data_IF_866728430502
#
_entry.id   IF_866728430502
#
_cell.length_a   1.000
_cell.length_b   1.000
_cell.length_c   1.000
_cell.angle_alpha   90.00
_cell.angle_beta   90.00
_cell.angle_gamma   90.00
#
_symmetry.space_group_name_H-M   'P 1'
#
loop_
_entity.id
_entity.type
_entity.pdbx_description
1 polymer ?
#
# COMPACT_ATOMS: atom_id res chain seq x y z
N UNK A 1 30.14 23.19 -40.12
CA UNK A 1 28.63 22.03 -40.03
C UNK A 1 29.43 21.05 -39.70
N UNK A 2 29.45 19.79 -38.87
CA UNK A 2 30.31 18.69 -39.18
C UNK A 2 28.67 17.78 -39.24
N UNK A 3 28.60 17.35 -39.83
CA UNK A 3 27.77 16.18 -40.45
C UNK A 3 27.87 15.16 -39.38
N UNK A 4 27.01 14.94 -38.28
CA UNK A 4 27.16 13.40 -37.52
C UNK A 4 26.79 12.46 -38.82
N UNK A 5 27.69 11.79 -39.15
CA UNK A 5 27.32 10.20 -39.92
C UNK A 5 27.45 9.97 -38.87
N UNK A 6 25.96 9.24 -38.32
CA UNK A 6 25.36 8.32 -37.86
C UNK A 6 25.51 6.79 -38.51
N UNK A 7 26.87 6.21 -38.26
CA UNK A 7 27.27 5.05 -38.59
C UNK A 7 26.19 4.06 -38.04
N UNK A 8 26.30 2.52 -38.99
CA UNK A 8 25.54 1.58 -38.11
C UNK A 8 25.79 1.60 -36.83
N UNK A 9 27.31 1.72 -36.45
CA UNK A 9 27.94 1.76 -35.07
C UNK A 9 27.28 2.52 -33.73
N UNK A 10 26.18 3.71 -34.08
CA UNK A 10 25.48 3.95 -33.32
C UNK A 10 24.26 3.66 -33.04
N UNK A 11 23.82 3.02 -33.83
CA UNK A 11 22.58 2.82 -34.14
C UNK A 11 22.24 1.23 -33.29
N UNK A 12 23.48 0.39 -33.61
CA UNK A 12 23.71 -1.03 -32.51
C UNK A 12 23.85 -0.38 -31.07
N UNK A 13 24.54 0.63 -30.81
CA UNK A 13 24.94 1.60 -29.40
C UNK A 13 23.32 1.76 -28.74
N UNK A 14 22.80 2.45 -29.58
CA UNK A 14 21.34 3.48 -29.67
C UNK A 14 19.96 1.81 -29.28
N UNK A 15 19.99 0.87 -30.14
CA UNK A 15 19.22 -0.57 -29.61
C UNK A 15 19.50 -1.10 -28.15
N UNK A 16 20.85 -0.86 -28.28
CA UNK A 16 21.94 -1.87 -27.03
C UNK A 16 21.05 -0.73 -25.72
N UNK A 17 21.17 0.24 -25.56
CA UNK A 17 20.95 1.23 -24.76
C UNK A 17 19.44 1.20 -24.32
N UNK A 18 18.51 1.19 -25.10
CA UNK A 18 16.89 0.70 -25.17
C UNK A 18 16.60 -0.51 -24.71
N UNK A 19 17.56 -1.29 -24.98
CA UNK A 19 17.14 -2.81 -24.75
C UNK A 19 17.70 -2.68 -23.01
N UNK A 20 19.04 -2.61 -22.84
CA UNK A 20 19.28 -2.31 -21.46
C UNK A 20 18.59 -1.24 -20.68
N UNK A 21 17.92 -0.52 -20.95
CA UNK A 21 17.12 0.18 -20.38
C UNK A 21 15.50 -0.43 -20.03
N UNK A 22 15.15 -1.09 -20.84
CA UNK A 22 13.88 -1.88 -21.17
C UNK A 22 14.06 -2.93 -19.99
N UNK A 23 15.13 -3.89 -20.21
CA UNK A 23 15.17 -4.85 -19.27
C UNK A 23 15.45 -4.22 -17.76
N UNK A 24 16.17 -3.29 -17.28
CA UNK A 24 16.55 -2.49 -15.79
C UNK A 24 15.10 -2.08 -15.76
N UNK A 25 13.98 -1.80 -16.46
CA UNK A 25 12.82 -1.69 -16.29
C UNK A 25 11.79 -2.35 -15.19
N UNK A 26 12.10 -3.76 -16.68
CA UNK A 26 11.41 -4.72 -16.46
C UNK A 26 11.92 -5.48 -15.01
N UNK A 27 12.97 -5.16 -14.39
CA UNK A 27 13.21 -6.09 -13.15
C UNK A 27 13.19 -4.70 -12.11
N UNK A 28 13.20 -3.62 -12.48
CA UNK A 28 12.71 -2.82 -11.40
C UNK A 28 11.21 -2.55 -10.98
N UNK A 29 10.08 -3.02 -12.02
CA UNK A 29 9.09 -2.93 -12.12
C UNK A 29 8.27 -3.57 -11.20
N UNK A 30 8.07 -4.87 -10.75
CA UNK A 30 7.66 -5.52 -9.31
C UNK A 30 7.85 -4.89 -8.07
N UNK A 31 9.48 -3.75 -8.12
CA UNK A 31 9.22 -3.70 -6.95
C UNK A 31 9.07 -2.09 -6.69
N UNK A 32 8.43 -1.03 -7.71
CA UNK A 32 8.04 -0.14 -7.48
C UNK A 32 7.31 0.47 -6.16
N UNK A 33 6.41 -0.36 -5.99
CA UNK A 33 5.53 -0.19 -4.64
C UNK A 33 6.44 -0.53 -3.23
N UNK A 34 7.53 -1.08 -3.39
CA UNK A 34 8.36 -1.29 -2.27
C UNK A 34 8.96 0.30 -2.01
N UNK A 35 9.70 0.64 -3.64
CA UNK A 35 10.09 1.91 -2.88
C UNK A 35 9.50 3.58 -3.22
N UNK A 36 8.14 3.42 -3.35
CA UNK A 36 7.20 4.48 -3.30
C UNK A 36 6.64 4.13 -1.80
N UNK A 37 6.42 3.06 -0.79
CA UNK A 37 6.83 2.59 0.48
C UNK A 37 7.76 3.13 0.94
N UNK A 38 8.93 2.79 1.10
CA UNK A 38 10.05 3.15 1.55
C UNK A 38 10.13 5.10 1.95
N UNK A 39 9.85 5.72 0.35
CA UNK A 39 10.12 7.22 0.36
C UNK A 39 8.68 7.45 1.29
N UNK A 40 7.34 6.78 1.50
CA UNK A 40 6.47 7.63 2.58
C UNK A 40 6.76 7.23 4.04
N UNK A 41 7.56 5.82 4.11
CA UNK A 41 8.15 5.62 5.47
C UNK A 41 9.33 6.78 5.92
N UNK A 42 9.99 6.82 4.68
CA UNK A 42 10.96 8.22 4.86
C UNK A 42 10.44 9.59 5.50
N UNK A 43 9.39 10.23 4.73
CA UNK A 43 8.68 11.24 5.38
C UNK A 43 8.20 10.97 6.26
N UNK A 44 7.26 9.82 6.80
CA UNK A 44 6.53 10.03 8.10
C UNK A 44 7.22 9.20 9.14
N UNK A 45 8.48 8.93 9.28
CA UNK A 45 9.82 8.42 9.92
C UNK A 45 10.83 9.53 9.78
N UNK A 46 11.00 10.57 9.45
CA UNK A 46 11.69 11.95 9.79
C UNK A 46 12.15 12.52 11.05
N UNK A 47 10.98 12.67 11.29
CA UNK A 47 10.92 13.55 12.52
C UNK A 47 11.53 12.66 13.77
N UNK A 48 11.19 11.08 13.58
CA UNK A 48 11.85 10.01 14.90
C UNK A 48 13.16 10.03 14.61
N UNK A 49 13.98 10.05 12.80
CA UNK A 49 15.08 9.94 12.55
C UNK A 49 15.90 10.98 13.17
N UNK A 50 15.49 12.41 13.11
CA UNK A 50 15.83 13.69 13.46
C UNK A 50 15.82 13.55 15.26
N UNK A 51 15.65 13.27 16.41
CA UNK A 51 15.33 13.07 17.63
C UNK A 51 16.23 12.14 17.50
N UNK A 52 16.57 11.14 17.36
CA UNK A 52 17.75 9.91 17.37
C UNK A 52 19.43 10.83 16.78
N UNK A 53 19.02 11.66 15.58
CA UNK A 53 20.12 12.33 14.99
C UNK A 53 20.96 13.32 16.43
N UNK A 54 19.83 13.84 16.69
CA UNK A 54 20.16 15.11 17.77
C UNK A 54 21.13 13.98 19.47
N UNK A 55 20.59 12.87 19.61
CA UNK A 55 20.87 12.04 20.78
C UNK A 55 22.57 11.62 20.24
N UNK A 56 23.07 11.35 18.98
CA UNK A 56 24.14 10.54 18.65
C UNK A 56 24.59 11.43 17.61
N UNK A 57 25.33 12.42 17.83
CA UNK A 57 25.92 13.29 16.62
C UNK A 57 26.74 13.00 16.38
N UNK A 58 26.98 13.10 14.71
CA UNK A 58 28.22 12.75 14.13
C UNK A 58 28.36 11.41 13.73
N UNK A 59 27.21 10.11 13.91
CA UNK A 59 27.61 8.66 13.49
C UNK A 59 26.17 8.66 12.51
N UNK A 60 26.43 9.11 11.47
CA UNK A 60 25.39 9.06 10.43
C UNK A 60 24.71 7.44 10.06
N UNK A 61 25.90 6.78 9.85
CA UNK A 61 25.55 5.54 9.62
C UNK A 61 24.82 4.44 11.05
N UNK A 62 25.45 4.70 11.88
CA UNK A 62 24.51 4.64 13.42
C UNK A 62 23.32 4.80 13.78
N UNK A 63 22.85 6.00 13.56
CA UNK A 63 21.47 6.82 13.47
C UNK A 63 20.72 6.13 12.65
N UNK A 64 21.18 6.07 11.31
CA UNK A 64 20.38 5.34 10.02
C UNK A 64 19.46 3.65 9.98
N UNK A 65 20.82 3.11 11.07
CA UNK A 65 20.55 1.54 11.25
C UNK A 65 19.75 1.27 12.32
N UNK A 66 19.95 2.38 13.35
CA UNK A 66 19.10 2.42 14.69
C UNK A 66 17.27 2.71 14.12
N UNK A 67 17.54 3.98 13.45
CA UNK A 67 16.04 4.30 12.97
C UNK A 67 15.55 3.52 11.92
N UNK A 68 16.10 2.90 10.97
CA UNK A 68 15.50 1.99 10.27
C UNK A 68 15.27 0.21 11.17
N UNK A 69 15.91 0.21 12.19
CA UNK A 69 15.37 -1.03 12.83
C UNK A 69 14.17 -0.55 13.99
N UNK A 70 14.58 0.39 14.61
CA UNK A 70 13.03 0.80 15.12
C UNK A 70 11.66 1.17 14.42
N UNK A 71 11.77 1.91 13.36
CA UNK A 71 10.81 1.74 12.47
C UNK A 71 10.64 0.53 12.23
N UNK A 72 11.02 -0.52 11.85
CA UNK A 72 10.24 -2.41 11.27
C UNK A 72 10.22 -2.07 12.13
N UNK A 73 10.26 -2.28 13.96
CA UNK A 73 9.52 -2.73 15.30
C UNK A 73 8.53 -2.24 15.18
N UNK A 74 8.19 -0.74 14.94
CA UNK A 74 7.54 0.13 15.47
C UNK A 74 6.03 -0.52 14.20
N UNK A 75 6.32 -0.54 13.08
CA UNK A 75 5.35 -1.07 12.29
C UNK A 75 5.23 -2.31 12.03
N UNK A 76 6.23 -3.03 12.01
CA UNK A 76 6.18 -4.92 12.31
C UNK A 76 5.43 -5.40 13.06
N UNK A 77 5.51 -4.88 14.46
CA UNK A 77 4.76 -5.43 16.16
C UNK A 77 2.81 -5.13 15.52
N UNK A 78 3.00 -4.04 15.36
CA UNK A 78 1.43 -3.98 15.16
C UNK A 78 0.77 -4.02 14.19
N UNK A 79 1.60 -4.13 12.85
CA UNK A 79 0.73 -5.04 11.93
C UNK A 79 0.34 -6.36 11.94
N UNK A 80 1.83 -7.12 12.66
CA UNK A 80 1.52 -8.58 12.90
C UNK A 80 0.74 -9.02 14.28
N UNK A 81 0.23 -8.40 15.09
CA UNK A 81 -1.31 -8.24 15.83
C UNK A 81 -2.36 -8.06 15.11
N UNK A 82 -2.26 -7.08 14.18
CA UNK A 82 -3.32 -6.72 13.19
C UNK A 82 -3.83 -7.92 12.73
N UNK A 83 -2.30 -8.37 11.96
CA UNK A 83 -2.76 -9.66 10.79
C UNK A 83 -3.41 -11.14 11.92
N UNK A 84 -2.64 -11.35 12.80
CA UNK A 84 -3.20 -12.25 13.49
C UNK A 84 -5.19 -11.99 14.00
N UNK A 85 -5.00 -10.95 14.18
CA UNK A 85 -6.38 -11.04 14.29
C UNK A 85 -7.27 -10.92 13.79
N UNK A 86 -7.37 -10.14 12.54
CA UNK A 86 -7.64 -10.48 11.13
C UNK A 86 -7.80 -12.41 10.47
N UNK A 87 -6.45 -12.95 11.19
CA UNK A 87 -6.59 -14.23 10.38
C UNK A 87 -7.52 -14.97 11.77
N UNK A 88 -7.47 -14.45 13.07
CA UNK A 88 -7.95 -15.35 14.16
C UNK A 88 -9.74 -15.48 13.95
N UNK A 89 -9.94 -13.49 13.20
CA UNK A 89 -11.74 -13.37 12.87
C UNK A 89 -11.96 -14.15 11.91
N UNK A 90 -11.20 -14.00 10.98
CA UNK A 90 -10.89 -14.75 9.49
C UNK A 90 -11.22 -16.78 9.35
N UNK A 91 -10.65 -17.46 10.74
CA UNK A 91 -10.91 -18.53 10.75
C UNK A 91 -12.52 -18.63 11.86
N UNK A 92 -12.63 -17.78 13.18
CA UNK A 92 -13.82 -17.93 13.45
C UNK A 92 -15.10 -17.46 12.69
N UNK A 93 -15.00 -16.74 12.11
CA UNK A 93 -16.25 -16.74 11.24
C UNK A 93 -16.45 -17.61 9.81
N UNK A 94 -15.61 -18.12 9.71
CA UNK A 94 -15.55 -19.30 8.88
C UNK A 94 -15.89 -20.60 9.48
N UNK A 95 -15.69 -20.46 10.54
CA UNK A 95 -15.93 -21.83 11.02
C UNK A 95 -17.33 -21.25 11.26
N UNK A 96 -17.74 -20.60 12.03
CA UNK A 96 -19.07 -20.12 12.89
C UNK A 96 -20.43 -20.17 11.78
N UNK A 97 -19.73 -19.85 10.30
CA UNK A 97 -20.29 -19.86 9.09
C UNK A 97 -20.85 -20.99 8.50
N UNK A 98 -19.91 -21.69 8.76
CA UNK A 98 -20.02 -23.06 8.37
C UNK A 98 -21.15 -24.43 9.23
N UNK A 99 -20.69 -24.21 10.32
CA UNK A 99 -21.38 -24.26 11.69
C UNK A 99 -22.88 -24.23 11.61
N UNK A 100 -23.05 -22.75 11.28
CA UNK A 100 -24.41 -21.75 10.95
C UNK A 100 -25.20 -22.65 9.79
N UNK A 101 -24.01 -23.07 9.06
CA UNK A 101 -25.01 -23.44 7.31
C UNK A 101 -25.42 -25.01 7.53
N UNK A 102 -24.35 -25.63 8.07
CA UNK A 102 -24.83 -27.02 8.51
C UNK A 102 -26.08 -27.56 9.47
N UNK A 103 -25.78 -26.52 10.44
CA UNK A 103 -26.69 -26.37 11.61
C UNK A 103 -28.19 -26.40 11.75
N UNK A 104 -28.50 -25.82 9.81
CA UNK A 104 -29.93 -25.51 9.54
C UNK A 104 -30.21 -23.67 10.11
N UNK A 105 -29.36 -23.00 10.21
CA UNK A 105 -29.65 -21.20 10.45
C UNK A 105 -30.19 -21.08 9.32
N UNK A 106 -29.64 -21.24 7.74
CA UNK A 106 -30.06 -20.83 6.62
C UNK A 106 -32.20 -20.80 6.76
N UNK A 107 -32.01 -22.01 6.86
CA UNK A 107 -33.59 -21.95 7.29
C UNK A 107 -34.22 -21.20 8.27
N UNK A 108 -33.53 -21.29 9.42
CA UNK A 108 -34.44 -21.07 10.32
C UNK A 108 -33.91 -18.70 10.26
N UNK A 109 -33.21 -18.14 9.91
CA UNK A 109 -32.93 -17.05 9.23
C UNK A 109 -34.20 -16.68 7.92
N UNK A 110 -34.69 -17.78 7.17
CA UNK A 110 -35.58 -17.37 6.05
C UNK A 110 -36.89 -17.29 6.91
N UNK A 111 -36.92 -18.44 8.16
CA UNK A 111 -38.63 -18.07 8.59
C UNK A 111 -38.68 -16.79 9.86
N UNK A 112 -37.48 -15.92 10.52
CA UNK A 112 -37.55 -15.17 11.24
C UNK A 112 -38.81 -13.41 10.00
N UNK A 113 -39.73 -13.46 11.57
CA UNK A 113 -40.81 -13.09 11.04
C UNK A 113 -40.80 -11.53 10.53
N UNK A 114 -39.70 -11.29 11.09
CA UNK A 114 -39.04 -9.53 10.86
C UNK A 114 -38.65 -9.28 9.41
N UNK A 115 -38.31 -10.75 8.93
CA UNK A 115 -37.17 -10.36 7.43
C UNK A 115 -38.34 -10.62 6.58
N UNK A 116 -39.07 -11.68 6.83
CA UNK A 116 -40.81 -11.91 5.79
C UNK A 116 -41.38 -10.13 6.14
N UNK A 117 -41.93 -9.91 7.18
CA UNK A 117 -42.57 -8.78 7.10
C UNK A 117 -41.81 -7.15 6.54
N UNK A 118 -40.61 -7.27 6.44
CA UNK A 118 -39.30 -6.51 6.01
C UNK A 118 -39.55 -6.60 4.31
N UNK A 119 -39.53 -7.98 3.92
CA UNK A 119 -39.51 -8.23 2.67
C UNK A 119 -40.85 -7.83 1.53
N UNK A 120 -42.04 -8.27 2.34
CA UNK A 120 -43.21 -7.82 1.89
C UNK A 120 -43.46 -6.57 1.80
N UNK A 121 -43.28 -5.89 2.81
CA UNK A 121 -43.52 -4.12 2.74
C UNK A 121 -42.67 -3.67 1.41
N UNK A 122 -41.55 -4.47 0.97
CA UNK A 122 -40.53 -4.20 0.23
C UNK A 122 -41.17 -4.39 -1.41
N UNK A 123 -41.66 -5.19 -1.20
CA UNK A 123 -42.30 -6.09 -2.31
C UNK A 123 -43.75 -5.04 -2.57
N UNK A 124 -43.96 -4.92 -2.01
CA UNK A 124 -45.28 -3.91 -2.11
C UNK A 124 -45.04 -2.90 -2.52
N UNK A 125 -44.16 -1.80 -2.53
CA UNK A 125 -42.89 -0.62 -2.86
C UNK A 125 -42.26 -0.78 -4.31
N UNK A 126 -42.31 -2.01 -4.76
CA UNK A 126 -41.39 -1.71 -5.89
C UNK A 126 -41.71 -3.02 -6.77
N UNK A 127 -43.03 -3.52 -7.48
CA UNK A 127 -43.13 -4.91 -8.00
C UNK A 127 -42.85 -5.74 -8.92
N UNK A 128 -41.76 -4.72 -9.29
CA UNK A 128 -40.63 -5.11 -10.37
C UNK A 128 -39.78 -5.53 -10.08
N UNK A 129 -39.06 -5.58 -9.10
CA UNK A 129 -37.75 -6.31 -8.52
C UNK A 129 -38.14 -7.18 -7.15
N UNK A 130 -38.42 -8.69 -7.95
CA UNK A 130 -38.52 -9.42 -6.56
C UNK A 130 -37.42 -9.51 -5.92
N UNK A 131 -36.65 -8.67 -4.81
CA UNK A 131 -35.80 -8.47 -3.99
C UNK A 131 -36.30 -9.81 -2.80
N UNK A 132 -35.86 -11.34 -3.58
CA UNK A 132 -36.02 -12.18 -2.64
C UNK A 132 -34.83 -12.23 -1.52
N UNK A 133 -35.46 -12.34 -0.27
CA UNK A 133 -34.04 -13.05 0.66
C UNK A 133 -33.16 -13.79 0.39
N UNK A 134 -33.81 -14.51 -0.57
CA UNK A 134 -32.75 -15.72 -1.37
C UNK A 134 -31.58 -14.77 -2.36
N UNK A 135 -32.14 -13.72 -3.21
CA UNK A 135 -30.85 -12.80 -3.83
C UNK A 135 -29.96 -11.58 -2.79
N UNK A 136 -30.69 -11.57 -1.67
CA UNK A 136 -30.07 -10.89 -1.01
C UNK A 136 -28.79 -11.87 -0.19
N UNK A 137 -29.05 -12.66 -0.06
CA UNK A 137 -28.00 -14.22 0.37
C UNK A 137 -26.80 -14.57 -0.33
N UNK A 138 -28.01 -14.81 -1.61
CA UNK A 138 -26.79 -14.62 -2.60
C UNK A 138 -25.67 -14.05 -3.05
N UNK A 139 -26.30 -12.69 -2.92
CA UNK A 139 -24.99 -11.49 -3.52
C UNK A 139 -24.19 -11.12 -2.19
N UNK A 140 -24.61 -11.41 -0.89
CA UNK A 140 -23.46 -11.70 0.12
C UNK A 140 -22.76 -12.49 -0.27
N UNK A 141 -23.14 -14.16 -0.81
CA UNK A 141 -22.30 -14.79 -0.43
C UNK A 141 -21.14 -14.90 -1.97
N UNK A 142 -22.03 -14.36 -3.10
CA UNK A 142 -20.76 -14.02 -3.71
C UNK A 142 -19.85 -12.92 -3.86
N UNK A 143 -20.21 -12.20 -2.73
CA UNK A 143 -19.18 -11.07 -2.46
C UNK A 143 -18.40 -11.82 -1.78
N UNK A 144 -18.87 -12.33 -0.57
CA UNK A 144 -18.17 -12.85 0.48
C UNK A 144 -17.25 -14.03 -0.38
N UNK A 145 -17.80 -15.03 -0.89
CA UNK A 145 -16.78 -15.62 -2.04
C UNK A 145 -15.94 -15.15 -2.58
N UNK A 146 -16.39 -13.71 -3.34
CA UNK A 146 -15.63 -13.25 -4.01
C UNK A 146 -14.11 -12.85 -2.91
N UNK A 147 -14.39 -11.83 -1.90
CA UNK A 147 -13.42 -11.02 -1.25
C UNK A 147 -12.79 -12.22 -0.97
N UNK A 148 -13.58 -13.31 -0.52
CA UNK A 148 -12.72 -14.95 0.14
C UNK A 148 -11.48 -15.25 -0.54
N UNK A 149 -12.28 -15.65 -1.57
CA UNK A 149 -10.98 -16.48 -3.11
C UNK A 149 -10.40 -14.61 -3.48
N UNK A 150 -10.10 -13.73 -3.72
CA UNK A 150 -9.38 -12.66 -3.87
C UNK A 150 -8.46 -12.58 -2.71
N UNK A 151 -8.54 -12.77 -1.86
CA UNK A 151 -7.48 -12.71 0.10
C UNK A 151 -6.71 -14.30 -0.47
N UNK A 152 -7.56 -15.18 -0.78
CA UNK A 152 -7.01 -17.03 -0.94
C UNK A 152 -6.06 -16.33 -2.08
N UNK A 153 -6.52 -16.08 -2.94
CA UNK A 153 -5.50 -15.75 -4.35
C UNK A 153 -4.21 -14.72 -3.90
N UNK A 154 -4.53 -13.62 -3.27
CA UNK A 154 -3.17 -12.99 -2.81
C UNK A 154 -2.40 -13.80 -1.51
N UNK A 155 -2.72 -14.53 -0.84
CA UNK A 155 -2.31 -15.05 0.35
C UNK A 155 -1.50 -16.18 -0.46
N UNK A 156 -2.05 -17.08 -1.37
CA UNK A 156 -1.58 -18.08 -2.34
C UNK A 156 0.07 -17.49 -3.15
N UNK A 157 -0.16 -15.90 -3.97
CA UNK A 157 0.43 -15.49 -4.72
C UNK A 157 1.83 -14.86 -3.98
N UNK A 158 1.34 -14.62 -1.88
CA UNK A 158 2.51 -14.17 -1.54
C UNK A 158 3.56 -15.21 -0.80
N UNK A 159 2.73 -16.12 -0.72
CA UNK A 159 3.35 -17.57 -0.39
C UNK A 159 3.76 -18.31 -1.46
N UNK A 160 3.80 -18.11 -2.31
CA UNK A 160 4.38 -18.76 -3.75
C UNK A 160 5.05 -17.83 -4.51
N UNK A 161 5.27 -16.75 -4.15
CA UNK A 161 6.58 -15.57 -4.20
C UNK A 161 7.16 -14.85 -2.97
N UNK A 162 7.50 -16.08 -2.49
CA UNK A 162 8.42 -15.81 -1.18
C UNK A 162 9.47 -14.93 -1.40
N UNK A 163 10.02 -15.34 -2.20
CA UNK A 163 11.38 -14.85 -2.44
C UNK A 163 11.35 -13.58 -3.24
N UNK A 164 10.57 -13.15 -3.78
CA UNK A 164 9.49 -11.92 -4.58
C UNK A 164 9.90 -10.87 -3.24
N UNK A 165 8.60 -10.97 -2.37
CA UNK A 165 8.31 -10.64 -1.41
C UNK A 165 9.70 -10.34 -0.02
N UNK A 166 10.63 -10.83 -0.20
CA UNK A 166 11.43 -11.04 0.85
C UNK A 166 12.63 -10.31 -0.18
N UNK A 167 12.63 -10.11 -1.31
CA UNK A 167 13.60 -8.82 -2.01
C UNK A 167 13.18 -7.90 -1.74
N UNK A 168 11.92 -7.75 -2.20
CA UNK A 168 11.02 -6.04 -1.93
C UNK A 168 11.30 -5.54 -0.98
N UNK A 169 10.93 -6.40 -0.21
CA UNK A 169 11.18 -5.81 1.72
C UNK A 169 12.64 -5.26 1.81
N UNK A 170 13.63 -6.49 1.67
CA UNK A 170 14.81 -5.78 1.47
C UNK A 170 15.41 -4.71 1.06
N UNK A 171 14.84 -4.81 -0.75
CA UNK A 171 15.09 -3.58 -1.04
C UNK A 171 14.22 -2.24 -0.69
N UNK A 172 13.25 -2.22 -0.13
CA UNK A 172 12.70 -1.27 0.78
C UNK A 172 13.09 -0.70 1.50
N UNK A 173 13.83 -1.86 2.42
CA UNK A 173 14.65 -1.30 3.69
C UNK A 173 15.86 -1.01 3.42
N UNK A 174 16.88 -1.48 2.24
CA UNK A 174 18.03 -1.21 1.81
C UNK A 174 17.80 0.79 1.45
N UNK A 175 16.51 1.26 0.60
CA UNK A 175 15.95 2.01 -0.02
C UNK A 175 15.92 3.59 1.53
N UNK A 176 14.85 3.06 1.83
CA UNK A 176 14.84 3.57 3.23
C UNK A 176 15.69 3.69 4.09
N UNK A 177 17.25 3.06 4.19
CA UNK A 177 18.08 3.51 5.10
C UNK A 177 18.74 4.19 4.73
N UNK A 178 19.52 4.37 2.92
CA UNK A 178 19.23 5.55 2.32
C UNK A 178 19.15 6.50 2.07
N UNK A 179 17.78 6.82 2.27
CA UNK A 179 16.40 8.27 2.35
C UNK A 179 16.88 8.72 3.57
N UNK A 180 16.84 7.69 4.70
CA UNK A 180 17.24 8.35 6.25
C UNK A 180 18.55 8.75 6.29
N UNK A 181 19.33 8.17 6.27
CA UNK A 181 20.80 8.63 5.86
C UNK A 181 21.57 9.86 5.00
N UNK A 182 21.17 10.22 4.42
CA UNK A 182 21.51 10.48 3.26
C UNK A 182 20.35 11.59 2.66
N UNK A 183 19.32 12.29 3.95
CA UNK A 183 18.40 12.73 3.62
C UNK A 183 18.47 13.77 3.16
N UNK A 184 19.72 14.58 3.42
CA UNK A 184 20.36 15.89 3.24
C UNK A 184 20.45 16.18 1.80
N UNK A 185 21.52 15.38 1.45
CA UNK A 185 22.09 15.16 -0.13
C UNK A 185 21.25 14.79 -0.78
N UNK A 186 20.36 13.90 -0.84
CA UNK A 186 19.16 13.57 -1.60
C UNK A 186 18.06 14.59 -1.76
N UNK A 187 17.83 15.30 -0.80
CA UNK A 187 17.17 16.69 -0.84
C UNK A 187 17.80 17.79 -2.10
N UNK A 188 18.68 18.11 -1.74
CA UNK A 188 20.13 19.13 -2.27
C UNK A 188 20.50 18.56 -3.22
N UNK A 189 20.42 16.78 -4.12
CA UNK A 189 19.97 16.93 -5.34
C UNK A 189 18.86 17.04 -6.03
N UNK A 190 17.73 16.87 -5.39
CA UNK A 190 16.70 17.00 -5.77
C UNK A 190 16.22 18.27 -6.38
N UNK A 191 16.48 19.49 -4.98
CA UNK A 191 17.41 20.81 -5.44
C UNK A 191 17.72 20.97 -6.78
N UNK A 192 18.70 20.61 -7.02
CA UNK A 192 19.46 20.75 -8.03
C UNK A 192 19.01 20.29 -9.92
N UNK A 193 18.33 19.34 -9.51
CA UNK A 193 16.94 18.75 -10.67
C UNK A 193 15.99 19.23 -11.08
N UNK A 194 15.39 20.50 -9.98
CA UNK A 194 14.15 21.03 -10.03
C UNK A 194 14.66 22.41 -9.98
N UNK A 195 14.46 22.69 -11.61
CA UNK A 195 15.21 24.74 -12.10
C UNK A 195 13.57 25.03 -11.68
N UNK A 196 13.62 25.29 -9.99
CA UNK A 196 12.51 26.09 -9.08
C UNK A 196 13.46 26.75 -8.43
N UNK A 197 13.02 28.48 -8.21
CA UNK A 197 13.52 28.94 -7.54
C UNK A 197 13.26 29.10 -5.91
N UNK A 198 14.34 29.10 -5.20
CA UNK A 198 13.86 28.87 -3.50
C UNK A 198 12.80 29.41 -3.35
N UNK A 199 12.47 30.92 -4.01
CA UNK A 199 11.49 31.77 -3.40
C UNK A 199 10.21 31.34 -3.70
N UNK A 200 9.84 30.79 -4.61
CA UNK A 200 8.24 29.82 -5.18
C UNK A 200 8.56 28.87 -4.76
N UNK A 201 9.13 27.86 -4.23
CA UNK A 201 8.74 26.98 -3.91
C UNK A 201 8.54 26.55 -2.24
N UNK A 202 9.09 27.49 -1.23
CA UNK A 202 9.07 27.94 -0.43
C UNK A 202 7.33 29.15 -0.03
N UNK A 203 7.20 29.32 -0.95
CA UNK A 203 5.69 30.11 -1.42
C UNK A 203 4.56 29.00 -1.86
N UNK A 204 4.89 28.33 -2.35
CA UNK A 204 3.80 27.17 -3.11
C UNK A 204 4.40 26.34 -1.22
N UNK A 205 4.88 25.79 -1.09
CA UNK A 205 4.63 24.93 0.21
C UNK A 205 4.34 25.47 1.86
N UNK A 206 4.40 26.66 1.98
CA UNK A 206 3.73 27.41 2.63
C UNK A 206 2.15 27.45 2.72
N UNK A 207 1.80 27.85 1.02
CA UNK A 207 0.50 28.03 0.69
C UNK A 207 -0.30 26.33 0.77
N UNK A 208 0.53 25.25 0.38
CA UNK A 208 -0.01 24.06 0.90
C UNK A 208 -0.56 23.79 2.24
N UNK A 209 0.95 23.98 3.11
CA UNK A 209 0.52 23.72 4.16
C UNK A 209 -0.16 24.27 4.78
N UNK A 210 -0.77 25.39 4.73
CA UNK A 210 -1.66 26.62 4.96
C UNK A 210 -3.26 26.00 4.81
N UNK A 211 -3.20 25.27 3.45
CA UNK A 211 -4.53 25.15 3.12
C UNK A 211 -4.93 23.59 3.80
N UNK A 212 -3.63 22.83 3.87
CA UNK A 212 -4.20 21.28 4.59
C UNK A 212 -4.44 21.75 6.15
N UNK A 213 -3.63 22.53 6.70
CA UNK A 213 -3.84 23.14 8.42
C UNK A 213 -5.12 23.54 8.27
N UNK A 214 -5.88 24.44 7.69
CA UNK A 214 -7.09 24.65 6.85
C UNK A 214 -8.11 23.87 7.09
N UNK A 215 -7.77 22.65 6.59
CA UNK A 215 -8.72 21.76 5.93
C UNK A 215 -9.16 20.41 7.32
N UNK A 216 -7.86 20.62 7.80
CA UNK A 216 -7.53 19.98 9.00
C UNK A 216 -8.01 20.86 10.50
N UNK A 217 -8.24 21.73 10.37
CA UNK A 217 -8.93 22.57 11.41
C UNK A 217 -10.04 22.75 10.95
N UNK A 218 -10.92 22.82 9.92
CA UNK A 218 -11.95 23.12 10.28
C UNK A 218 -12.60 21.64 9.95
N UNK A 219 -11.92 21.11 9.51
CA UNK A 219 -13.00 19.63 9.89
C UNK A 219 -13.52 19.38 11.38
N UNK A 220 -12.96 20.15 12.33
CA UNK A 220 -13.19 19.66 13.73
C UNK A 220 -14.02 21.03 14.24
#
# INVERSE_FOLDING_TARGET
MTKFEAGMRHWILVIALLLALYSSYLLVAPYVGAIVLAFVLSLLCFPVHQYIEQKIPGRPNLVAIISCALLVVVILVPASLVFMAIVNQGVTFTKQSYQWLDGGGAEQLLQHPFLQSALEKINQVLPTEQISAASIVQKLTEFAGGFGKELLDLSTKLVGDITGLILGFMLMLFILFFLLRDHEKIVDTLYWVLPLSRSQENALLAEAKAVARSAVMGSF
#
